data_IF_084880040165
#
_entry.id   IF_084880040165
#
_cell.length_a   1.000
_cell.length_b   1.000
_cell.length_c   1.000
_cell.angle_alpha   90.00
_cell.angle_beta   90.00
_cell.angle_gamma   90.00
#
_symmetry.space_group_name_H-M   'P 1'
#
loop_
_entity.id
_entity.type
_entity.pdbx_description
1 polymer ?
#
# COMPACT_ATOMS: atom_id res chain seq x y z
N UNK A 1 16.23 -18.24 -4.15
CA UNK A 1 15.04 -18.84 -4.73
C UNK A 1 14.61 -20.46 -4.96
N UNK A 2 13.27 -20.72 -4.40
CA UNK A 2 12.96 -22.52 -4.39
C UNK A 2 11.99 -21.92 -5.61
N UNK A 3 12.07 -23.03 -6.27
CA UNK A 3 11.00 -23.13 -6.96
C UNK A 3 9.99 -24.50 -6.49
N UNK A 4 8.77 -23.98 -6.17
CA UNK A 4 7.40 -25.01 -5.23
C UNK A 4 6.27 -25.30 -6.23
N UNK A 5 6.39 -25.33 -7.59
CA UNK A 5 5.79 -25.74 -7.97
C UNK A 5 6.32 -24.87 -9.63
N UNK A 6 5.42 -25.77 -10.72
CA UNK A 6 5.44 -24.83 -12.34
C UNK A 6 5.17 -23.44 -11.72
N UNK A 7 4.03 -22.86 -11.48
CA UNK A 7 3.82 -21.85 -11.40
C UNK A 7 3.07 -20.72 -9.96
N UNK A 8 4.68 -21.65 -9.35
CA UNK A 8 5.04 -20.77 -7.61
C UNK A 8 6.41 -20.71 -7.22
N UNK A 9 7.08 -19.31 -7.38
CA UNK A 9 8.52 -18.99 -6.67
C UNK A 9 8.41 -19.08 -5.75
N UNK A 10 9.32 -19.12 -4.89
CA UNK A 10 9.80 -18.75 -3.26
C UNK A 10 11.39 -17.52 -3.18
N UNK A 11 11.49 -16.86 -2.19
CA UNK A 11 12.40 -16.11 -2.30
C UNK A 11 12.77 -16.18 -0.22
N UNK A 12 11.19 -16.37 0.20
CA UNK A 12 11.33 -17.05 1.53
C UNK A 12 12.40 -17.81 1.93
N UNK A 13 13.45 -17.21 2.79
CA UNK A 13 14.35 -18.39 3.53
C UNK A 13 13.73 -19.59 4.48
N UNK A 14 12.93 -18.61 5.18
CA UNK A 14 11.79 -19.20 6.26
C UNK A 14 10.21 -19.06 6.26
N UNK A 15 9.62 -19.93 5.77
CA UNK A 15 8.16 -19.89 5.30
C UNK A 15 7.36 -20.78 6.18
N UNK A 16 6.41 -20.71 6.56
CA UNK A 16 5.40 -22.11 7.27
C UNK A 16 4.75 -22.69 5.92
N UNK A 17 4.27 -23.91 6.50
CA UNK A 17 3.26 -24.56 5.36
C UNK A 17 1.72 -24.39 4.94
N UNK A 18 1.38 -23.67 6.14
CA UNK A 18 -0.27 -22.68 5.85
C UNK A 18 0.06 -21.47 4.79
N UNK A 19 1.59 -20.55 5.05
CA UNK A 19 1.22 -19.59 3.85
C UNK A 19 2.22 -20.22 2.52
N UNK A 20 2.91 -21.22 2.43
CA UNK A 20 3.06 -22.18 1.23
C UNK A 20 1.50 -22.60 0.31
N UNK A 21 0.76 -22.92 1.52
CA UNK A 21 -0.32 -24.05 0.85
C UNK A 21 -1.41 -22.69 0.26
N UNK A 22 -1.34 -21.67 0.91
CA UNK A 22 -2.41 -20.66 0.64
C UNK A 22 -1.90 -19.97 -0.88
N UNK A 23 -0.39 -19.53 -1.02
CA UNK A 23 0.13 -19.38 -2.57
C UNK A 23 -0.31 -20.54 -3.00
N UNK A 24 -0.11 -21.56 -3.16
CA UNK A 24 0.23 -22.95 -3.91
C UNK A 24 -1.33 -22.99 -4.69
N UNK A 25 -2.74 -22.85 -3.49
CA UNK A 25 -4.31 -22.62 -3.96
C UNK A 25 -4.00 -21.41 -4.69
N UNK A 26 -4.01 -20.51 -4.88
CA UNK A 26 -3.72 -19.06 -5.37
C UNK A 26 -2.71 -19.53 -6.86
N UNK A 27 -1.50 -20.08 -6.95
CA UNK A 27 -0.98 -20.51 -8.31
C UNK A 27 -1.90 -21.68 -8.97
N UNK A 28 -2.53 -22.16 -8.41
CA UNK A 28 -3.53 -23.45 -9.84
C UNK A 28 -4.74 -22.94 -10.18
N UNK A 29 -4.92 -21.48 -9.90
CA UNK A 29 -5.84 -20.55 -10.95
C UNK A 29 -5.28 -20.26 -12.22
N UNK A 30 -6.84 -20.78 -12.74
CA UNK A 30 -6.20 -20.80 -14.53
C UNK A 30 -6.04 -19.99 -15.24
N UNK A 31 -5.86 -18.42 -14.74
CA UNK A 31 -5.76 -17.80 -15.27
C UNK A 31 -4.22 -16.57 -14.57
N UNK A 32 -3.66 -17.69 -13.99
CA UNK A 32 -2.23 -17.52 -12.82
C UNK A 32 -1.17 -17.33 -14.13
N UNK A 33 -0.50 -15.90 -14.68
CA UNK A 33 0.62 -16.10 -15.75
C UNK A 33 1.84 -15.21 -15.43
N UNK A 34 2.97 -15.16 -15.13
CA UNK A 34 3.44 -16.83 -15.77
C UNK A 34 3.19 -17.58 -14.88
N UNK A 35 3.66 -16.91 -13.43
CA UNK A 35 3.37 -17.71 -12.00
C UNK A 35 3.49 -16.56 -10.84
N UNK A 36 2.90 -17.32 -9.21
CA UNK A 36 3.27 -16.56 -8.75
C UNK A 36 4.80 -16.28 -7.99
N UNK A 37 4.81 -15.08 -7.31
CA UNK A 37 6.06 -14.80 -6.91
C UNK A 37 6.01 -14.46 -5.22
N UNK A 38 6.90 -15.42 -4.66
CA UNK A 38 6.54 -15.39 -3.26
C UNK A 38 7.65 -14.37 -2.32
N UNK A 39 7.80 -12.91 -1.73
CA UNK A 39 8.54 -12.09 -1.20
C UNK A 39 9.54 -13.03 0.06
N UNK A 40 10.84 -12.27 0.48
CA UNK A 40 11.13 -13.10 1.99
C UNK A 40 10.55 -12.63 3.03
N UNK A 41 9.57 -11.73 3.21
CA UNK A 41 8.50 -11.71 4.12
C UNK A 41 7.37 -12.45 4.05
N UNK A 42 7.00 -13.44 3.06
CA UNK A 42 5.40 -13.90 3.14
C UNK A 42 4.76 -15.07 3.84
N UNK A 43 4.07 -14.05 4.41
CA UNK A 43 3.04 -14.84 5.16
C UNK A 43 1.65 -14.79 4.96
N UNK A 44 0.75 -16.25 6.11
CA UNK A 44 -0.14 -16.20 5.63
C UNK A 44 -1.31 -15.08 6.16
N UNK A 45 -2.17 -14.59 5.30
CA UNK A 45 -2.90 -13.26 4.81
C UNK A 45 -4.31 -13.79 5.25
N UNK A 46 -4.98 -12.70 5.00
CA UNK A 46 -6.64 -12.66 4.48
C UNK A 46 -6.76 -12.45 2.93
N UNK A 47 -7.73 -13.75 2.76
CA UNK A 47 -7.52 -13.96 0.99
C UNK A 47 -6.70 -14.46 0.24
N UNK A 48 -5.26 -13.84 0.22
CA UNK A 48 -4.28 -14.09 -0.57
C UNK A 48 -3.14 -14.09 0.57
N UNK A 49 -1.84 -14.49 0.21
CA UNK A 49 -0.81 -14.58 0.67
C UNK A 49 -0.30 -12.81 1.03
N UNK A 50 0.50 -12.76 2.00
CA UNK A 50 0.72 -11.31 2.39
C UNK A 50 2.39 -11.72 1.44
N UNK A 51 3.23 -10.56 1.41
CA UNK A 51 4.55 -10.76 0.55
C UNK A 51 3.89 -11.71 -0.85
N UNK A 52 3.43 -11.45 -1.60
CA UNK A 52 2.75 -11.63 -3.16
C UNK A 52 2.56 -11.08 -4.03
N UNK A 53 3.79 -11.50 -5.14
CA UNK A 53 3.32 -11.24 -6.66
C UNK A 53 2.14 -12.49 -7.31
N UNK A 54 0.99 -11.49 -7.76
CA UNK A 54 0.13 -12.80 -8.26
C UNK A 54 -0.40 -11.89 -9.52
N UNK A 55 0.25 -12.31 -10.61
CA UNK A 55 -0.19 -11.64 -12.35
C UNK A 55 -1.20 -12.61 -12.66
N UNK A 56 -2.38 -12.19 -13.45
CA UNK A 56 -3.47 -12.67 -13.99
C UNK A 56 -3.69 -12.31 -15.18
N UNK A 57 -4.10 -13.30 -16.28
CA UNK A 57 -4.93 -12.88 -17.62
C UNK A 57 -6.53 -12.35 -17.26
N UNK A 58 -6.56 -11.19 -17.71
CA UNK A 58 -8.05 -10.96 -17.98
C UNK A 58 -9.21 -11.27 -16.65
N UNK A 59 -8.53 -11.44 -15.36
CA UNK A 59 -8.98 -11.05 -14.79
C UNK A 59 -8.20 -10.67 -13.33
N UNK A 60 -9.20 -10.53 -12.30
CA UNK A 60 -8.35 -9.75 -10.92
C UNK A 60 -9.14 -10.69 -9.36
N UNK A 61 -8.58 -10.60 -8.63
CA UNK A 61 -8.76 -11.19 -7.30
C UNK A 61 -9.08 -9.92 -6.63
N UNK A 62 -9.82 -9.10 -6.29
CA UNK A 62 -9.78 -8.52 -5.19
C UNK A 62 -9.09 -8.54 -3.98
N UNK A 63 -9.41 -9.71 -3.40
CA UNK A 63 -8.84 -9.78 -1.94
C UNK A 63 -7.45 -10.60 -2.17
N UNK A 64 -6.75 -10.59 -3.75
CA UNK A 64 -5.80 -10.80 -3.65
C UNK A 64 -4.80 -9.40 -3.93
N UNK A 65 -5.45 -8.28 -3.49
CA UNK A 65 -4.85 -6.61 -3.78
C UNK A 65 -4.64 -6.49 -2.11
N UNK A 66 -5.94 -6.91 -1.35
CA UNK A 66 -6.11 -6.49 0.32
C UNK A 66 -7.11 -5.58 0.86
N UNK A 67 -7.21 -5.32 1.74
CA UNK A 67 -8.14 -5.12 2.07
C UNK A 67 -7.59 -3.13 2.50
N UNK A 68 -6.44 -2.79 2.54
CA UNK A 68 -6.21 -1.92 2.66
C UNK A 68 -5.24 -1.11 1.26
N UNK A 69 -5.95 -0.32 -0.25
CA UNK A 69 -5.72 -0.30 -1.10
C UNK A 69 -4.41 1.13 -1.15
N UNK A 70 -3.35 0.02 -1.77
CA UNK A 70 -2.63 1.81 -1.64
C UNK A 70 -1.84 1.73 -0.39
N UNK A 71 -1.89 0.63 0.83
CA UNK A 71 -1.25 0.62 1.51
C UNK A 71 0.58 1.15 0.96
N UNK A 72 1.27 0.83 1.88
CA UNK A 72 2.17 2.01 1.19
C UNK A 72 3.67 2.88 2.50
N UNK A 73 4.73 3.07 1.79
CA UNK A 73 5.51 4.38 2.77
C UNK A 73 5.66 5.21 1.55
N UNK A 74 6.11 6.49 2.62
CA UNK A 74 7.13 7.29 2.13
C UNK A 74 8.07 8.10 3.05
N UNK A 75 9.29 8.36 2.58
CA UNK A 75 10.23 8.37 3.16
C UNK A 75 10.60 9.57 2.78
N UNK A 76 11.20 11.05 3.42
CA UNK A 76 12.12 11.97 3.37
C UNK A 76 13.50 12.21 3.97
N UNK A 77 14.74 12.34 3.00
CA UNK A 77 15.94 12.81 3.75
C UNK A 77 16.12 14.17 3.54
N UNK A 78 16.24 14.81 5.11
CA UNK A 78 16.86 15.84 5.68
C UNK A 78 18.40 16.52 5.69
N UNK A 79 18.93 17.58 5.41
CA UNK A 79 19.68 17.83 5.31
C UNK A 79 20.50 17.92 6.85
N UNK A 80 19.29 17.37 8.34
CA UNK A 80 19.96 17.28 9.33
C UNK A 80 20.64 16.32 9.98
N UNK A 81 21.13 16.13 10.43
CA UNK A 81 22.24 14.80 11.64
C UNK A 81 21.44 14.33 12.57
N UNK A 82 21.57 13.33 13.27
CA UNK A 82 21.47 12.88 14.34
C UNK A 82 22.10 13.95 15.42
N UNK A 83 23.21 14.84 15.43
CA UNK A 83 23.23 15.95 16.09
C UNK A 83 22.37 16.80 16.72
N UNK A 84 21.88 17.30 15.41
CA UNK A 84 20.43 18.08 15.77
C UNK A 84 19.26 17.75 16.60
N UNK A 85 18.68 16.39 16.35
CA UNK A 85 17.92 15.47 17.40
C UNK A 85 18.58 15.52 18.89
N UNK A 86 19.51 14.90 18.76
CA UNK A 86 19.62 14.63 20.33
C UNK A 86 20.23 15.55 21.26
N UNK A 87 20.17 16.90 20.86
CA UNK A 87 20.43 18.34 21.42
C UNK A 87 19.07 18.04 22.18
N UNK A 88 17.92 18.05 21.98
CA UNK A 88 16.65 18.23 22.25
C UNK A 88 15.81 16.91 22.79
N UNK A 89 14.57 17.53 23.56
CA UNK A 89 14.05 16.27 24.16
C UNK A 89 12.95 15.45 23.23
N UNK A 90 13.40 14.87 22.76
CA UNK A 90 12.59 13.68 21.19
C UNK A 90 11.05 13.78 21.90
N UNK A 91 10.56 13.68 23.31
CA UNK A 91 9.10 13.49 23.39
C UNK A 91 8.33 14.63 22.71
N UNK A 92 9.28 15.88 22.86
CA UNK A 92 8.36 17.26 22.63
C UNK A 92 8.02 16.75 21.02
N UNK A 93 8.57 16.64 20.27
CA UNK A 93 8.85 16.20 18.51
C UNK A 93 7.86 15.18 18.17
N UNK A 94 7.68 14.28 18.72
CA UNK A 94 6.52 12.85 19.36
C UNK A 94 4.84 13.27 19.39
N UNK A 95 5.05 14.01 20.50
CA UNK A 95 3.91 14.65 20.79
C UNK A 95 3.19 16.14 19.95
N UNK A 96 4.11 17.19 19.34
CA UNK A 96 3.60 17.73 18.15
C UNK A 96 3.57 17.40 16.97
N UNK A 97 3.53 15.98 16.61
CA UNK A 97 3.13 15.38 15.48
C UNK A 97 2.07 14.19 15.84
N UNK A 98 1.99 14.19 17.33
CA UNK A 98 0.80 12.87 17.38
C UNK A 98 -0.62 14.07 17.67
N UNK A 99 -0.59 15.72 17.78
CA UNK A 99 -1.48 16.04 17.67
C UNK A 99 -1.75 16.81 16.40
N UNK A 100 -0.74 16.23 15.54
CA UNK A 100 -0.92 17.10 13.91
C UNK A 100 -1.48 15.67 13.09
N UNK A 101 -1.54 14.92 13.51
CA UNK A 101 -1.65 13.56 13.03
C UNK A 101 -2.96 12.60 13.22
N UNK A 102 -4.07 12.68 12.86
CA UNK A 102 -4.88 11.66 13.83
C UNK A 102 -4.57 10.65 13.43
N UNK A 103 -4.03 9.53 14.69
CA UNK A 103 -3.50 8.27 15.35
C UNK A 103 -5.06 7.31 15.34
N UNK A 104 -4.99 6.24 15.16
CA UNK A 104 -5.63 4.99 15.48
C UNK A 104 -7.04 4.74 14.45
N UNK A 105 -7.65 3.97 14.59
CA UNK A 105 -8.86 3.62 13.73
C UNK A 105 -9.88 4.31 14.60
N UNK A 106 -10.37 5.01 12.78
CA UNK A 106 -12.17 6.08 13.39
C UNK A 106 -11.38 7.22 13.99
N UNK A 107 -10.45 7.53 14.03
CA UNK A 107 -9.67 9.05 14.49
C UNK A 107 -9.81 9.78 13.10
N UNK A 108 -10.70 9.95 12.75
CA UNK A 108 -10.14 11.19 11.73
C UNK A 108 -10.00 13.07 12.12
N UNK A 109 -9.59 13.81 11.11
CA UNK A 109 -9.58 15.07 11.33
C UNK A 109 -11.04 15.95 11.57
N UNK A 110 -10.55 16.52 12.47
CA UNK A 110 -12.20 17.26 13.12
C UNK A 110 -12.59 18.35 11.94
N UNK A 111 -12.02 18.68 10.81
CA UNK A 111 -12.21 19.33 9.47
C UNK A 111 -10.80 19.25 8.81
N UNK A 112 -11.48 19.41 7.42
CA UNK A 112 -10.46 19.56 6.31
C UNK A 112 -9.73 20.83 6.66
N UNK A 113 -8.55 20.78 6.87
CA UNK A 113 -7.36 21.77 6.97
C UNK A 113 -6.55 22.31 5.47
N UNK A 114 -6.50 23.53 5.39
CA UNK A 114 -6.14 23.99 4.32
C UNK A 114 -4.74 23.42 3.55
N UNK A 115 -4.18 22.70 3.99
CA UNK A 115 -3.15 21.75 3.47
C UNK A 115 -3.24 20.62 2.71
N UNK A 116 -5.15 20.21 3.35
CA UNK A 116 -5.68 19.17 2.51
C UNK A 116 -6.28 19.59 1.58
N UNK A 117 -7.10 20.81 1.36
CA UNK A 117 -8.34 21.18 0.86
C UNK A 117 -7.78 20.99 -1.00
N UNK A 118 -6.55 21.37 -1.26
CA UNK A 118 -5.88 21.18 -2.85
C UNK A 118 -6.37 19.14 -3.21
N UNK A 119 -5.55 18.65 -2.18
CA UNK A 119 -5.82 17.45 -2.32
C UNK A 119 -7.27 16.38 -2.35
N UNK A 120 -8.01 17.16 -1.33
CA UNK A 120 -9.51 16.43 -1.39
C UNK A 120 -9.99 17.04 -2.35
N UNK A 121 -9.90 18.29 -3.17
CA UNK A 121 -10.36 18.62 -4.05
C UNK A 121 -10.36 17.38 -5.50
N UNK A 122 -8.78 17.60 -5.74
CA UNK A 122 -8.51 16.53 -6.61
C UNK A 122 -8.95 15.49 -6.30
N UNK A 123 -8.88 14.16 -5.33
CA UNK A 123 -10.02 13.55 -5.15
C UNK A 123 -11.22 13.61 -5.55
N UNK A 124 -12.07 14.53 -5.27
CA UNK A 124 -13.61 14.71 -5.23
C UNK A 124 -13.56 14.91 -6.99
N UNK A 125 -12.31 15.41 -7.94
CA UNK A 125 -12.54 15.39 -9.34
C UNK A 125 -12.23 14.06 -9.95
N UNK A 126 -11.40 13.14 -9.51
CA UNK A 126 -11.31 11.72 -9.73
C UNK A 126 -12.24 10.81 -9.70
N UNK A 127 -13.32 11.16 -8.35
CA UNK A 127 -13.98 10.58 -8.01
C UNK A 127 -15.67 10.67 -9.30
N UNK A 128 -15.69 12.06 -9.95
CA UNK A 128 -16.32 12.52 -10.43
C UNK A 128 -16.43 11.76 -11.84
N UNK A 129 -14.95 11.84 -12.56
CA UNK A 129 -14.42 11.29 -13.52
C UNK A 129 -14.79 9.92 -13.38
N UNK A 130 -14.76 9.31 -12.48
CA UNK A 130 -14.47 7.96 -12.12
C UNK A 130 -16.34 7.17 -11.75
N UNK A 131 -16.68 8.09 -11.76
CA UNK A 131 -18.71 7.91 -11.53
C UNK A 131 -18.95 7.17 -10.84
N UNK A 132 -17.98 7.52 -9.30
CA UNK A 132 -18.69 7.01 -8.20
C UNK A 132 -18.55 8.27 -6.79
N UNK A 133 -19.42 7.84 -6.06
CA UNK A 133 -19.16 8.90 -4.52
C UNK A 133 -18.71 8.01 -3.62
N UNK A 134 -17.42 8.60 -3.19
CA UNK A 134 -16.88 7.84 -2.37
C UNK A 134 -17.63 7.97 -0.73
N UNK A 135 -17.79 9.07 -0.60
CA UNK A 135 -19.18 9.21 0.39
C UNK A 135 -19.88 7.70 0.88
N UNK A 136 -20.39 7.55 -0.51
CA UNK A 136 -21.40 6.34 -0.06
C UNK A 136 -20.74 5.07 0.59
N UNK A 137 -19.29 4.77 0.67
CA UNK A 137 -18.52 3.91 1.12
C UNK A 137 -17.88 4.39 2.40
N UNK A 138 -17.82 5.78 2.59
CA UNK A 138 -17.24 6.54 3.81
C UNK A 138 -18.03 8.09 3.69
N UNK A 139 -18.76 8.27 4.50
CA UNK A 139 -19.39 9.72 4.90
C UNK A 139 -18.34 10.73 4.90
N UNK A 140 -17.47 10.49 5.68
CA UNK A 140 -16.51 11.27 6.06
C UNK A 140 -14.69 10.80 5.46
N UNK A 141 -15.10 10.30 4.68
CA UNK A 141 -13.86 9.80 3.85
C UNK A 141 -13.03 11.20 3.46
N UNK A 142 -13.31 12.45 3.42
CA UNK A 142 -12.37 13.74 3.44
C UNK A 142 -11.72 13.95 4.59
N UNK A 143 -12.38 13.56 5.78
CA UNK A 143 -11.68 13.90 7.06
C UNK A 143 -10.50 12.43 7.32
N UNK A 144 -10.45 11.97 7.00
CA UNK A 144 -9.70 10.91 7.35
C UNK A 144 -8.13 11.17 6.49
N UNK A 145 -8.05 11.93 5.50
CA UNK A 145 -7.17 12.33 4.50
C UNK A 145 -6.28 12.89 5.59
N UNK A 146 -4.98 12.53 5.36
CA UNK A 146 -3.80 13.32 6.39
C UNK A 146 -4.03 12.56 7.99
N UNK A 147 -4.56 11.41 7.98
CA UNK A 147 -4.31 10.52 9.11
C UNK A 147 -3.83 8.89 9.02
N UNK A 148 -3.25 8.33 10.37
CA UNK A 148 -2.58 7.68 10.12
C UNK A 148 -3.08 6.30 10.57
N UNK A 149 -3.98 6.03 11.07
CA UNK A 149 -4.54 4.52 11.45
C UNK A 149 -4.17 3.62 12.18
N UNK A 150 -4.28 2.63 12.21
CA UNK A 150 -4.27 1.76 13.44
C UNK A 150 -3.44 0.10 12.19
N UNK A 151 -3.54 -0.88 13.08
CA UNK A 151 -2.53 -1.70 12.53
C UNK A 151 -0.98 -1.89 12.91
N UNK A 152 -0.41 -1.95 11.71
CA UNK A 152 0.95 -1.65 11.19
C UNK A 152 1.37 -0.21 11.07
N UNK A 153 0.63 0.28 10.82
CA UNK A 153 0.59 2.02 10.70
C UNK A 153 1.56 2.61 11.54
N UNK A 154 2.35 3.62 11.26
CA UNK A 154 3.54 4.12 11.55
C UNK A 154 4.30 5.35 11.06
N UNK A 155 4.49 5.91 11.97
CA UNK A 155 5.20 7.60 12.01
C UNK A 155 6.71 7.29 12.94
N UNK A 156 7.80 7.44 12.00
CA UNK A 156 9.23 7.17 12.83
C UNK A 156 10.06 8.81 12.29
N UNK A 157 10.83 9.33 13.29
CA UNK A 157 11.91 10.35 12.82
C UNK A 157 13.34 9.30 12.82
N UNK A 158 13.92 8.97 11.93
CA UNK A 158 14.62 7.88 12.66
C UNK A 158 16.25 8.64 11.50
N UNK A 159 17.44 7.79 11.55
CA UNK A 159 19.03 8.34 11.18
C UNK A 159 19.32 7.45 10.96
N UNK A 160 19.99 7.53 9.90
CA UNK A 160 20.65 6.34 8.82
C UNK A 160 22.15 6.06 9.57
N UNK A 161 22.61 5.01 8.96
CA UNK A 161 24.05 4.62 9.15
C UNK A 161 24.68 5.71 8.57
N UNK A 162 25.03 6.89 8.32
CA UNK A 162 25.78 8.10 8.08
C UNK A 162 25.05 9.44 8.85
N UNK A 163 24.50 9.07 9.93
CA UNK A 163 23.52 9.77 10.79
C UNK A 163 22.66 10.96 10.17
N UNK A 164 22.31 10.76 8.84
CA UNK A 164 21.57 11.73 8.23
C UNK A 164 19.91 11.34 8.57
N UNK A 165 19.24 12.47 9.14
CA UNK A 165 17.83 12.12 9.45
C UNK A 165 16.70 12.25 8.75
N UNK A 166 16.07 11.11 8.73
CA UNK A 166 15.23 10.82 7.91
C UNK A 166 13.56 10.90 8.39
N UNK A 167 12.40 11.40 7.93
CA UNK A 167 11.35 11.29 8.53
C UNK A 167 11.25 9.91 7.72
N UNK A 168 9.65 8.67 8.25
CA UNK A 168 9.44 8.01 7.99
C UNK A 168 8.23 7.36 8.00
N UNK A 169 6.96 7.27 7.31
CA UNK A 169 5.63 6.62 7.62
C UNK A 169 5.10 6.37 6.15
N UNK A 170 4.51 4.98 7.38
CA UNK A 170 3.57 3.74 6.83
C UNK A 170 2.29 3.96 7.09
N UNK A 171 1.35 3.78 5.65
CA UNK A 171 -0.03 3.98 5.63
C UNK A 171 -0.56 3.85 4.26
N UNK A 172 -2.36 3.58 4.39
CA UNK A 172 -2.54 3.29 3.59
C UNK A 172 -4.24 4.01 2.87
N UNK A 173 -5.45 3.54 1.98
CA UNK A 173 -6.04 4.48 1.74
C UNK A 173 -7.43 4.24 3.27
N UNK A 174 -7.15 4.39 4.58
CA UNK A 174 -7.86 4.40 5.94
C UNK A 174 -9.13 3.44 5.41
N UNK A 175 -10.17 4.41 5.98
CA UNK A 175 -11.29 3.76 6.05
C UNK A 175 -12.22 3.40 4.27
N UNK A 176 -11.85 4.39 3.84
CA UNK A 176 -12.80 4.41 2.67
C UNK A 176 -12.22 3.60 1.38
N UNK A 177 -11.35 3.36 1.67
CA UNK A 177 -9.85 2.21 1.03
C UNK A 177 -10.59 0.85 1.04
N UNK A 178 -10.41 0.60 2.77
CA UNK A 178 -11.28 -0.18 3.08
C UNK A 178 -12.69 -0.85 3.18
N UNK A 179 -13.01 0.25 2.76
CA UNK A 179 -14.65 -0.32 2.38
C UNK A 179 -15.07 -0.65 0.97
N UNK A 180 -14.32 0.32 -0.11
CA UNK A 180 -14.12 -0.02 -1.59
C UNK A 180 -13.69 -1.52 -1.98
N UNK A 181 -12.58 -2.22 -0.89
CA UNK A 181 -11.91 -3.46 -0.54
C UNK A 181 -13.34 -4.77 -0.90
N UNK A 182 -13.17 -4.16 0.48
CA UNK A 182 -14.59 -4.96 0.95
C UNK A 182 -15.82 -4.97 0.21
N UNK A 183 -15.97 -4.06 -0.45
CA UNK A 183 -17.31 -3.89 -0.94
C UNK A 183 -16.94 -5.12 -2.55
N UNK A 184 -16.22 -4.85 -3.18
CA UNK A 184 -15.39 -5.06 -4.64
C UNK A 184 -15.31 -6.82 -4.63
N UNK A 185 -14.27 -6.93 -3.03
CA UNK A 185 -14.45 -8.65 -2.62
C UNK A 185 -15.76 -9.48 -2.61
N UNK A 186 -16.71 -8.59 -2.36
CA UNK A 186 -17.90 -9.18 -1.79
C UNK A 186 -19.14 -9.27 -2.91
N UNK A 187 -18.70 -8.72 -4.42
CA UNK A 187 -19.27 -9.05 -5.39
C UNK A 187 -18.43 -9.47 -6.18
N UNK A 188 -17.16 -10.16 -6.18
CA UNK A 188 -16.48 -10.87 -6.56
C UNK A 188 -17.08 -12.12 -6.25
N UNK A 189 -17.19 -12.27 -4.75
CA UNK A 189 -18.00 -13.77 -4.16
C UNK A 189 -19.55 -13.86 -4.55
N UNK A 190 -20.46 -12.68 -4.68
CA UNK A 190 -21.48 -12.67 -5.23
C UNK A 190 -21.42 -13.50 -6.40
N UNK A 191 -20.75 -13.17 -7.52
CA UNK A 191 -20.71 -13.53 -8.85
C UNK A 191 -20.14 -14.80 -8.57
N UNK A 192 -19.59 -15.31 -8.42
CA UNK A 192 -18.89 -16.64 -7.97
C UNK A 192 -20.03 -17.53 -7.57
N UNK A 193 -20.80 -17.24 -6.53
CA UNK A 193 -21.72 -17.85 -5.96
C UNK A 193 -22.68 -18.20 -6.81
N UNK A 194 -23.55 -17.02 -7.62
CA UNK A 194 -24.54 -17.10 -8.85
C UNK A 194 -24.18 -18.17 -9.87
N UNK A 195 -22.76 -17.98 -10.46
CA UNK A 195 -22.51 -18.51 -11.43
C UNK A 195 -21.58 -19.93 -11.47
N UNK A 196 -22.03 -20.56 -10.32
CA UNK A 196 -21.68 -21.65 -9.32
C UNK A 196 -20.20 -22.54 -10.00
N UNK A 197 -19.25 -21.48 -9.96
CA UNK A 197 -17.72 -21.25 -9.78
C UNK A 197 -17.40 -22.39 -8.92
N UNK A 198 -16.41 -23.18 -9.13
CA UNK A 198 -15.69 -24.30 -8.83
C UNK A 198 -14.58 -23.50 -8.13
N UNK A 199 -14.55 -23.03 -7.34
CA UNK A 199 -13.05 -22.66 -6.65
C UNK A 199 -12.73 -22.92 -5.63
N UNK A 200 -11.46 -23.42 -5.56
CA UNK A 200 -10.75 -23.96 -4.53
C UNK A 200 -11.13 -23.85 -3.06
N UNK A 201 -11.20 -22.26 -2.84
CA UNK A 201 -11.38 -21.06 -1.90
C UNK A 201 -12.21 -20.04 -2.86
N UNK A 202 -13.31 -19.72 -1.90
CA UNK A 202 -14.14 -18.31 -2.32
C UNK A 202 -13.51 -17.39 -2.02
N UNK A 203 -11.93 -17.28 -1.05
CA UNK A 203 -11.16 -15.77 -1.52
C UNK A 203 -11.22 -15.40 -2.81
N UNK A 204 -10.62 -16.72 -3.72
CA UNK A 204 -10.14 -16.36 -4.83
C UNK A 204 -11.56 -16.02 -6.35
N UNK A 205 -12.22 -15.64 -5.74
CA UNK A 205 -13.73 -15.25 -6.24
C UNK A 205 -12.56 -14.56 -6.88
N UNK A 206 -13.14 -13.94 -8.27
CA UNK A 206 -12.15 -13.10 -9.28
C UNK A 206 -13.54 -12.47 -10.40
N UNK A 207 -13.24 -11.03 -10.71
CA UNK A 207 -13.65 -9.72 -11.49
C UNK A 207 -12.90 -10.43 -13.22
N UNK A 208 -13.84 -10.33 -13.99
CA UNK A 208 -13.37 -10.81 -15.52
C UNK A 208 -13.15 -9.63 -15.91
N UNK A 209 -12.23 -9.45 -16.82
CA UNK A 209 -11.79 -7.72 -17.71
C UNK A 209 -12.56 -7.61 -18.73
N UNK A 210 -13.50 -6.97 -18.71
CA UNK A 210 -14.41 -6.44 -19.71
C UNK A 210 -15.61 -6.46 -19.25
N UNK A 211 -15.72 -6.95 -18.25
CA UNK A 211 -17.23 -6.39 -17.68
C UNK A 211 -17.83 -5.44 -16.60
N UNK A 212 -18.51 -4.80 -16.52
CA UNK A 212 -18.88 -4.04 -15.55
C UNK A 212 -18.69 -3.66 -14.57
N UNK A 213 -18.48 -5.12 -13.50
CA UNK A 213 -17.98 -4.99 -11.79
C UNK A 213 -16.42 -4.86 -12.57
N UNK A 214 -15.63 -5.60 -13.24
CA UNK A 214 -14.26 -5.08 -13.57
C UNK A 214 -14.12 -3.86 -13.67
N UNK A 215 -14.54 -3.15 -14.60
CA UNK A 215 -14.43 -1.30 -14.96
C UNK A 215 -14.87 -0.71 -13.86
N UNK A 216 -15.82 -1.33 -12.89
CA UNK A 216 -16.20 -0.51 -11.80
C UNK A 216 -14.96 -0.48 -10.36
N UNK A 217 -14.61 -1.66 -10.05
CA UNK A 217 -13.65 -2.38 -9.79
C UNK A 217 -11.77 -1.37 -9.72
N UNK A 218 -11.30 -1.52 -11.33
CA UNK A 218 -10.62 -0.99 -12.14
C UNK A 218 -10.11 1.15 -11.19
N UNK A 219 -12.03 1.22 -11.59
CA UNK A 219 -11.84 2.94 -11.56
C UNK A 219 -11.77 3.37 -9.80
N UNK A 220 -12.53 2.19 -9.08
CA UNK A 220 -12.50 2.84 -7.96
C UNK A 220 -11.18 2.46 -6.92
N UNK A 221 -10.65 1.03 -7.44
CA UNK A 221 -9.39 0.84 -7.00
C UNK A 221 -8.09 2.25 -7.29
N UNK A 222 -7.99 2.48 -8.46
CA UNK A 222 -7.51 3.44 -8.60
C UNK A 222 -7.74 4.68 -7.96
N UNK A 223 -8.76 5.34 -7.74
CA UNK A 223 -8.87 6.70 -6.64
C UNK A 223 -8.61 6.35 -5.47
N UNK A 224 -8.81 4.69 -5.58
CA UNK A 224 -8.38 4.70 -3.60
C UNK A 224 -6.59 4.60 -3.49
N UNK A 225 -5.94 3.98 -4.48
CA UNK A 225 -4.35 4.44 -4.41
C UNK A 225 -4.20 5.53 -4.42
N UNK A 226 -4.63 6.88 -4.93
CA UNK A 226 -4.80 8.00 -5.53
C UNK A 226 -5.19 8.29 -3.79
N UNK A 227 -5.99 8.58 -3.33
CA UNK A 227 -6.50 8.37 -1.86
C UNK A 227 -4.78 7.76 -1.32
N UNK A 228 -4.44 7.00 -1.26
CA UNK A 228 -3.59 6.64 -0.07
C UNK A 228 -2.17 7.01 -0.79
N UNK A 229 -1.88 7.62 -1.42
CA UNK A 229 -0.55 8.41 -2.24
C UNK A 229 -0.77 9.82 -1.35
N UNK A 230 -1.86 10.61 -1.48
CA UNK A 230 -2.22 11.50 -1.36
C UNK A 230 -2.00 11.96 0.68
N UNK A 231 -2.46 10.96 1.07
CA UNK A 231 -2.81 10.59 2.42
C UNK A 231 -1.25 10.79 2.99
N UNK A 232 -0.62 9.58 2.57
CA UNK A 232 1.11 9.95 2.93
C UNK A 232 1.40 11.38 2.71
N UNK A 233 0.93 11.88 1.40
CA UNK A 233 1.72 13.27 1.36
C UNK A 233 1.72 14.37 1.92
N UNK A 234 0.25 14.54 2.46
CA UNK A 234 -0.16 15.13 3.30
C UNK A 234 0.35 14.97 5.03
N UNK A 235 0.67 13.64 5.28
CA UNK A 235 1.36 13.39 6.82
C UNK A 235 2.37 13.82 6.20
N UNK A 236 3.38 13.76 5.46
CA UNK A 236 4.92 13.56 5.19
C UNK A 236 5.23 15.73 5.29
N UNK A 237 4.11 15.98 4.91
CA UNK A 237 4.42 17.41 4.89
C UNK A 237 4.20 18.19 6.41
N UNK A 238 2.92 17.55 7.32
CA UNK A 238 2.95 17.87 8.15
C UNK A 238 3.74 17.14 9.22
N UNK A 239 4.58 16.21 8.69
CA UNK A 239 5.55 15.54 9.89
C UNK A 239 7.17 16.51 9.85
N UNK A 240 7.32 16.92 8.65
CA UNK A 240 8.20 18.03 7.84
C UNK A 240 7.86 19.41 8.86
N UNK A 241 6.66 20.16 8.66
CA UNK A 241 6.39 20.97 9.34
C UNK A 241 6.75 21.06 11.38
N UNK A 242 6.34 19.95 11.37
CA UNK A 242 6.72 19.64 12.81
C UNK A 242 7.88 19.41 13.17
N UNK A 243 8.80 19.05 12.37
CA UNK A 243 10.32 18.65 12.19
C UNK A 243 11.43 20.01 12.54
N UNK A 244 10.32 20.81 11.48
CA UNK A 244 11.22 22.31 11.18
C UNK A 244 10.86 23.17 12.21
N UNK A 245 10.00 23.12 13.23
CA UNK A 245 9.28 23.48 14.69
C UNK A 245 9.77 23.10 15.21
N UNK A 246 10.21 21.94 15.19
CA UNK A 246 11.11 21.21 16.50
C UNK A 246 12.77 21.70 16.89
N UNK A 247 13.26 22.01 15.51
CA UNK A 247 14.55 22.34 15.12
C UNK A 247 14.72 23.68 15.06
N UNK A 248 13.63 24.78 14.78
CA UNK A 248 13.81 25.80 14.85
C UNK A 248 14.38 26.29 13.35
N UNK A 249 14.01 25.69 12.20
CA UNK A 249 14.42 25.47 10.89
C UNK A 249 13.84 25.32 9.92
N UNK A 250 13.47 25.64 8.48
CA UNK A 250 12.93 25.24 7.77
C UNK A 250 13.79 23.73 7.26
N UNK A 251 12.52 22.99 6.61
CA UNK A 251 13.26 21.13 6.57
C UNK A 251 13.27 21.51 4.80
N UNK A 252 14.43 21.51 4.23
CA UNK A 252 14.75 21.08 2.81
C UNK A 252 14.81 19.43 2.36
N UNK A 253 13.99 19.48 1.36
CA UNK A 253 13.81 18.00 1.02
C UNK A 253 14.55 17.51 -0.05
N UNK A 254 16.02 16.46 0.45
CA UNK A 254 17.37 16.44 0.28
C UNK A 254 16.38 15.17 -0.83
N UNK A 255 15.37 13.93 -0.59
CA UNK A 255 15.16 13.15 -1.43
C UNK A 255 13.77 12.50 -0.82
N UNK A 256 13.01 12.24 -1.62
CA UNK A 256 11.76 12.13 -1.03
C UNK A 256 10.80 10.73 -1.75
N UNK A 257 10.72 9.37 -1.48
CA UNK A 257 10.71 8.45 -1.87
C UNK A 257 9.02 8.08 -1.86
N UNK A 258 8.17 7.44 -2.24
CA UNK A 258 7.04 7.22 -2.10
C UNK A 258 6.31 6.31 -2.77
N UNK A 259 5.86 4.71 -2.40
CA UNK A 259 5.96 4.16 -2.99
C UNK A 259 4.82 3.23 -2.01
N UNK A 260 4.09 1.77 -3.09
CA UNK A 260 2.93 1.51 -2.25
C UNK A 260 2.96 -0.04 -2.87
N UNK A 261 2.97 -1.19 -1.65
CA UNK A 261 3.03 -2.38 -0.97
C UNK A 261 1.65 -3.40 -1.54
N UNK A 262 0.11 -2.46 -1.96
CA UNK A 262 -0.70 -3.28 -2.04
C UNK A 262 -1.99 -3.15 -3.16
N UNK A 263 -1.24 -3.29 -4.50
CA UNK A 263 -1.96 -2.46 -5.48
C UNK A 263 -2.52 -3.46 -6.92
N UNK A 264 -3.23 -3.54 -7.97
CA UNK A 264 -2.93 -3.85 -9.14
C UNK A 264 -2.76 -3.32 -10.38
N UNK A 265 -2.06 -3.61 -10.97
CA UNK A 265 -1.82 -2.29 -12.39
C UNK A 265 -1.76 -3.38 -13.78
N UNK A 266 -2.04 -3.00 -14.98
CA UNK A 266 -2.24 -3.59 -15.96
C UNK A 266 -0.21 -3.82 -16.58
N UNK A 267 0.61 -4.77 -16.65
CA UNK A 267 1.87 -4.98 -16.96
C UNK A 267 2.53 -5.71 -18.10
N UNK A 268 3.33 -5.81 -18.51
CA UNK A 268 3.67 -6.73 -19.75
C UNK A 268 4.73 -7.62 -18.97
N UNK A 269 4.66 -9.06 -18.84
CA UNK A 269 5.24 -10.11 -18.00
C UNK A 269 5.60 -11.37 -19.67
N UNK A 270 6.41 -11.53 -19.71
CA UNK A 270 7.13 -12.93 -20.44
C UNK A 270 6.20 -12.99 -22.20
N UNK A 271 5.88 -11.32 -22.54
CA UNK A 271 5.19 -11.00 -23.56
C UNK A 271 3.85 -11.26 -23.74
N UNK A 272 3.16 -11.46 -22.81
CA UNK A 272 2.05 -11.19 -22.62
C UNK A 272 1.16 -10.10 -21.40
N UNK A 273 -0.15 -9.39 -21.39
CA UNK A 273 -0.42 -8.58 -20.63
C UNK A 273 -0.85 -9.38 -19.45
N UNK A 274 -0.73 -8.96 -18.10
CA UNK A 274 -1.51 -9.01 -16.99
C UNK A 274 -1.22 -8.17 -16.36
N UNK A 275 -2.63 -8.82 -15.29
CA UNK A 275 -2.84 -7.53 -14.20
C UNK A 275 -1.77 -8.25 -12.87
N UNK A 276 -0.90 -7.39 -12.74
CA UNK A 276 0.13 -8.15 -11.29
C UNK A 276 -0.49 -6.87 -10.10
N UNK A 277 -1.02 -8.03 -9.67
CA UNK A 277 -1.64 -8.15 -8.38
C UNK A 277 -0.62 -8.03 -7.05
N UNK A 278 -0.13 -7.23 -6.28
CA UNK A 278 0.96 -7.26 -5.56
C UNK A 278 -0.05 -6.85 -3.84
N UNK A 279 0.32 -7.70 -2.80
CA UNK A 279 0.15 -7.28 -1.61
C UNK A 279 1.40 -7.96 -0.64
N UNK A 280 1.88 -6.94 0.11
CA UNK A 280 3.02 -6.50 0.28
C UNK A 280 4.50 -6.74 -0.01
N UNK A 281 4.18 -6.36 -1.61
CA UNK A 281 5.32 -6.04 -2.69
C UNK A 281 5.57 -4.56 -3.47
N UNK A 282 6.11 -4.36 -3.29
CA UNK A 282 6.64 -3.55 -4.51
C UNK A 282 6.97 -3.29 -5.39
N UNK A 283 7.02 -2.12 -6.34
CA UNK A 283 7.85 -2.23 -7.89
C UNK A 283 9.22 -1.90 -7.66
N UNK A 284 10.12 -3.11 -8.90
CA UNK A 284 11.57 -2.52 -8.44
C UNK A 284 12.06 -2.85 -9.63
N UNK A 285 11.70 -1.81 -10.44
CA UNK A 285 12.33 -2.06 -11.37
C UNK A 285 13.69 -1.10 -11.68
N UNK A 286 14.33 -1.42 -12.81
CA UNK A 286 15.83 -0.57 -12.39
C UNK A 286 15.99 0.70 -12.44
N UNK A 287 16.54 0.81 -11.45
CA UNK A 287 16.95 2.16 -10.86
C UNK A 287 15.87 2.81 -10.21
N UNK A 288 14.98 1.91 -9.82
CA UNK A 288 14.01 2.61 -9.09
C UNK A 288 13.50 2.78 -6.85
N UNK A 289 13.24 3.97 -6.54
CA UNK A 289 14.06 3.54 -5.54
C UNK A 289 12.77 3.18 -4.30
N UNK A 290 12.81 2.61 -3.52
CA UNK A 290 11.79 1.82 -3.18
C UNK A 290 12.04 2.13 -1.47
N UNK A 291 10.85 1.59 -0.49
CA UNK A 291 11.10 1.34 0.84
C UNK A 291 10.79 0.01 1.21
N UNK A 292 11.56 -0.75 2.21
CA UNK A 292 11.40 -2.03 3.11
C UNK A 292 11.28 -1.48 4.67
N UNK A 293 9.78 -1.31 4.71
CA UNK A 293 9.78 -0.98 6.20
C UNK A 293 9.74 -2.11 7.32
N UNK A 294 10.68 -2.14 8.23
CA UNK A 294 10.35 -3.04 9.41
C UNK A 294 9.44 -3.12 10.41
N UNK A 295 9.48 -3.58 11.62
CA UNK A 295 8.23 -3.12 12.43
C UNK A 295 8.84 -1.78 13.10
N UNK A 296 7.53 -1.71 13.68
CA UNK A 296 7.22 0.14 14.87
C UNK A 296 8.86 -0.30 15.72
N UNK A 297 9.81 0.41 15.19
CA UNK A 297 10.95 0.79 15.80
C UNK A 297 12.47 0.06 15.98
N UNK A 298 12.07 -1.08 14.54
CA UNK A 298 13.13 -1.80 13.79
C UNK A 298 13.68 -1.40 12.77
N UNK A 299 14.44 -1.55 11.94
CA UNK A 299 15.81 -0.64 10.91
C UNK A 299 14.76 -0.78 9.81
N UNK A 300 14.38 0.12 9.44
CA UNK A 300 13.59 0.10 7.85
C UNK A 300 14.96 0.73 6.81
N UNK A 301 14.53 0.01 5.69
CA UNK A 301 15.73 0.32 4.33
C UNK A 301 15.36 1.28 3.19
N UNK A 302 15.76 2.32 2.88
CA UNK A 302 15.47 3.05 1.22
C UNK A 302 16.72 1.24 0.13
N UNK A 303 15.96 1.40 -0.78
CA UNK A 303 16.31 0.34 -1.80
C UNK A 303 16.39 1.01 -3.36
N UNK A 304 16.83 0.42 -3.97
CA UNK A 304 16.96 0.60 -5.02
C UNK A 304 16.60 -0.54 -6.11
N UNK A 305 15.59 -0.55 -6.85
CA UNK A 305 15.65 -1.72 -8.06
C UNK A 305 16.27 -2.16 -9.06
N UNK A 306 16.74 -3.49 -8.79
CA UNK A 306 17.99 -3.79 -9.96
C UNK A 306 17.51 -4.32 -11.03
N UNK A 307 15.71 -3.94 -11.18
CA UNK A 307 15.77 -4.52 -12.76
C UNK A 307 15.65 -6.10 -13.62
N UNK A 308 15.95 -6.67 -12.26
CA UNK A 308 16.32 -7.75 -13.06
C UNK A 308 15.62 -8.62 -13.84
N UNK A 309 15.59 -8.98 -14.99
CA UNK A 309 14.55 -9.31 -16.01
C UNK A 309 13.85 -10.69 -15.37
N UNK A 310 12.29 -10.62 -15.85
CA UNK A 310 11.37 -11.76 -15.03
C UNK A 310 12.45 -12.74 -15.70
N UNK A 311 12.80 -14.19 -14.70
CA UNK A 311 13.33 -15.36 -15.27
C UNK A 311 12.44 -16.19 -15.27
#
# INVERSE_FOLDING_TARGET
>A
MERLSERLLSWASLIDEQTVEQARTSSRMPFIHPHVALTPDAHLGLGATVGSVIPTRGAIMPAAVGVDIGCGMIAVRTPFTRADLVSRDLRELREQIERAIPLSAGHDNRKVVATAEPRVAELEQLAAEAGFDPAKRARRWRLQLGSLGSGNHFIEVSVDETDAVWMFLHSGSRGVGNRIAQHHIAVAKGLARRDELDLPHIDLAYLVEGTDEFDRYIRELRWAQRFALLNREEMMDRVAHQLGRFLDAEVDELERINCHHNFTESEMHFGERVWGSRKGAILADAGRPGLIPGSMGTASYVVEGRGTPSR
#
